data_IF_419027425623
#
_entry.id   IF_419027425623
#
_cell.length_a   1.000
_cell.length_b   1.000
_cell.length_c   1.000
_cell.angle_alpha   90.00
_cell.angle_beta   90.00
_cell.angle_gamma   90.00
#
_symmetry.space_group_name_H-M   'P 1'
#
loop_
_entity.id
_entity.type
_entity.pdbx_description
1 polymer ?
#
# COMPACT_ATOMS: atom_id res chain seq x y z
N UNK A 1 18.37 13.69 -11.26
CA UNK A 1 17.18 14.44 -12.60
C UNK A 1 16.64 15.43 -11.36
N UNK A 2 16.45 17.06 -11.43
CA UNK A 2 15.67 17.47 -10.67
C UNK A 2 15.04 18.11 -10.87
N UNK A 3 13.71 18.39 -10.64
CA UNK A 3 12.61 19.31 -10.93
C UNK A 3 13.23 20.49 -10.86
N UNK A 4 12.56 21.36 -12.28
CA UNK A 4 12.39 22.79 -12.43
C UNK A 4 11.92 23.47 -11.49
N UNK A 5 10.51 22.96 -10.99
CA UNK A 5 9.31 23.54 -10.35
C UNK A 5 9.31 23.30 -8.71
N UNK A 6 10.04 22.48 -8.17
CA UNK A 6 10.82 22.02 -6.94
C UNK A 6 11.39 21.11 -6.87
N UNK A 7 11.37 21.48 -5.02
CA UNK A 7 13.02 20.03 -5.02
C UNK A 7 13.22 19.40 -5.00
N UNK A 8 12.12 18.32 -5.40
CA UNK A 8 12.13 16.99 -5.47
C UNK A 8 13.23 16.55 -6.51
N UNK A 9 14.34 15.90 -6.40
CA UNK A 9 15.35 15.32 -7.02
C UNK A 9 15.45 13.45 -7.00
N UNK A 10 15.47 13.13 -8.28
CA UNK A 10 15.07 11.87 -8.63
C UNK A 10 16.22 11.21 -9.31
N UNK A 11 16.73 10.40 -8.69
CA UNK A 11 18.06 9.37 -9.92
C UNK A 11 17.59 8.78 -11.56
N UNK A 12 16.04 8.74 -11.45
CA UNK A 12 15.10 8.22 -12.52
C UNK A 12 14.28 8.97 -13.29
N UNK A 13 14.88 9.49 -14.73
CA UNK A 13 13.88 10.22 -15.73
C UNK A 13 12.72 9.55 -15.88
N UNK A 14 12.38 8.99 -15.36
CA UNK A 14 10.62 8.89 -15.72
C UNK A 14 10.14 8.90 -14.76
N UNK A 15 10.93 8.81 -13.77
CA UNK A 15 10.29 9.19 -12.29
C UNK A 15 9.80 10.92 -12.15
N UNK A 16 10.91 11.81 -12.93
CA UNK A 16 10.74 12.63 -12.63
C UNK A 16 9.58 13.60 -14.24
N UNK A 17 9.58 12.51 -14.57
CA UNK A 17 8.69 13.14 -15.81
C UNK A 17 7.34 13.12 -15.37
N UNK A 18 6.97 12.36 -14.64
CA UNK A 18 5.86 11.64 -13.78
C UNK A 18 5.66 12.67 -13.10
N UNK A 19 6.44 12.69 -12.29
CA UNK A 19 6.04 13.76 -11.41
C UNK A 19 5.27 15.11 -11.84
N UNK A 20 6.46 16.04 -12.99
CA UNK A 20 6.48 17.43 -13.72
C UNK A 20 4.46 16.91 -14.42
N UNK A 21 4.11 16.16 -15.16
CA UNK A 21 3.31 16.09 -15.52
C UNK A 21 1.83 16.12 -14.78
N UNK A 22 1.83 15.60 -13.26
CA UNK A 22 0.97 15.30 -12.40
C UNK A 22 1.01 16.57 -11.03
N UNK A 23 2.22 16.80 -10.78
CA UNK A 23 2.32 17.93 -9.97
C UNK A 23 2.24 19.34 -10.55
N UNK A 24 2.70 19.71 -11.60
CA UNK A 24 3.04 20.75 -12.48
C UNK A 24 2.24 20.93 -13.33
N UNK A 25 2.30 20.14 -13.96
CA UNK A 25 0.49 20.29 -15.67
C UNK A 25 -0.20 19.79 -15.57
N UNK A 26 -0.45 18.72 -13.72
CA UNK A 26 -1.93 18.73 -13.70
C UNK A 26 -2.66 18.10 -14.63
N UNK A 27 -1.55 16.95 -15.26
CA UNK A 27 -2.08 16.05 -16.32
C UNK A 27 -2.90 15.00 -15.57
N UNK A 28 -4.17 14.17 -15.79
CA UNK A 28 -4.79 13.41 -14.99
C UNK A 28 -4.18 12.04 -14.92
N UNK A 29 -3.46 11.70 -14.03
CA UNK A 29 -3.23 10.36 -13.67
C UNK A 29 -3.83 9.36 -14.79
N UNK A 30 -4.46 8.82 -15.01
CA UNK A 30 -5.31 8.05 -15.90
C UNK A 30 -5.74 7.07 -15.05
N UNK A 31 -7.31 6.96 -14.49
CA UNK A 31 -7.53 6.02 -13.41
C UNK A 31 -7.39 4.98 -13.60
N UNK A 32 -6.93 4.23 -14.82
CA UNK A 32 -6.58 2.78 -15.50
C UNK A 32 -5.07 2.89 -14.54
N UNK A 33 -4.12 3.94 -13.81
CA UNK A 33 -2.87 3.05 -13.40
C UNK A 33 -3.42 3.61 -11.65
N UNK A 34 -4.69 4.07 -11.72
CA UNK A 34 -4.93 3.75 -9.87
C UNK A 34 -4.65 2.80 -9.39
N UNK A 35 -4.94 1.43 -10.48
CA UNK A 35 -4.96 -0.07 -10.30
C UNK A 35 -3.39 -0.47 -9.83
N UNK A 36 -3.00 0.01 -11.06
CA UNK A 36 -1.24 -0.20 -10.45
C UNK A 36 -0.67 0.11 -9.47
N UNK A 37 -1.09 1.11 -9.42
CA UNK A 37 -0.69 1.53 -7.91
C UNK A 37 -1.39 1.27 -6.60
N UNK A 38 -2.38 0.13 -6.75
CA UNK A 38 -3.18 -0.84 -5.74
C UNK A 38 -1.92 -0.62 -4.66
N UNK A 39 -1.69 -0.68 -3.45
CA UNK A 39 -0.56 -1.52 -2.81
C UNK A 39 -1.11 -3.13 -2.54
N UNK A 40 -0.37 -4.08 -2.82
CA UNK A 40 -0.07 -5.06 -2.52
C UNK A 40 0.08 -5.34 -0.95
N UNK A 41 0.02 -5.92 -0.23
CA UNK A 41 -0.19 -6.34 1.56
C UNK A 41 0.02 -8.00 1.71
N UNK A 42 1.10 -8.44 2.51
CA UNK A 42 1.02 -9.43 3.21
C UNK A 42 -0.07 -9.72 4.29
N UNK A 43 -0.86 -10.57 4.18
CA UNK A 43 -1.84 -11.33 4.98
C UNK A 43 -1.59 -11.46 6.18
N UNK A 44 -0.22 -11.70 6.40
CA UNK A 44 0.28 -12.31 7.69
C UNK A 44 1.19 -11.15 8.64
N UNK A 45 1.55 -10.34 7.87
CA UNK A 45 2.50 -8.94 8.82
C UNK A 45 2.11 -8.28 7.90
N UNK A 46 2.68 -6.74 8.50
CA UNK A 46 2.91 -5.57 8.13
C UNK A 46 3.53 -4.78 6.78
N UNK A 47 3.56 -5.62 6.16
CA UNK A 47 4.81 -5.90 4.65
C UNK A 47 3.93 -5.17 3.84
N UNK A 48 4.16 -4.28 2.98
CA UNK A 48 3.44 -3.61 2.07
C UNK A 48 4.50 -3.10 0.73
N UNK A 49 4.16 -3.15 -0.29
CA UNK A 49 4.50 -2.94 -1.34
C UNK A 49 3.56 -2.87 -2.87
N UNK A 50 4.30 -1.47 -4.04
CA UNK A 50 3.20 -1.13 -5.13
C UNK A 50 3.64 -2.72 -6.03
N UNK A 51 4.54 -3.82 -5.90
CA UNK A 51 5.05 -4.56 -6.73
C UNK A 51 4.33 -5.95 -6.16
N UNK A 52 3.95 -6.79 -7.33
CA UNK A 52 3.08 -8.26 -6.82
C UNK A 52 5.04 -8.91 -6.61
N UNK A 53 5.83 -8.72 -7.66
CA UNK A 53 6.95 -9.38 -7.46
C UNK A 53 7.82 -9.14 -6.35
N UNK A 54 7.90 -8.12 -5.73
CA UNK A 54 8.83 -7.48 -4.09
C UNK A 54 7.91 -8.54 -3.16
N UNK A 55 5.97 -9.00 -3.15
CA UNK A 55 5.77 -9.50 -2.42
C UNK A 55 5.54 -10.76 -2.49
N UNK A 56 5.60 -11.49 -3.76
CA UNK A 56 6.03 -12.78 -4.12
C UNK A 56 7.51 -12.80 -2.94
N UNK A 57 8.49 -12.40 -3.19
CA UNK A 57 9.74 -12.25 -2.90
C UNK A 57 10.12 -12.38 -1.57
N UNK A 58 8.79 -11.58 -1.24
CA UNK A 58 9.04 -11.26 0.31
C UNK A 58 8.11 -12.67 1.02
N UNK A 59 7.31 -13.53 0.62
CA UNK A 59 6.87 -14.30 0.50
C UNK A 59 7.80 -15.56 0.93
N UNK A 60 9.01 -15.93 -0.23
CA UNK A 60 10.06 -16.75 -0.42
C UNK A 60 11.20 -16.79 0.78
N UNK A 61 11.33 -15.54 1.40
CA UNK A 61 12.68 -15.24 2.44
C UNK A 61 11.78 -14.96 3.70
N UNK A 62 10.65 -15.23 3.69
CA UNK A 62 10.28 -15.59 5.14
C UNK A 62 9.97 -16.73 5.69
N UNK A 63 9.45 -17.10 6.52
CA UNK A 63 8.90 -18.46 7.15
C UNK A 63 7.71 -18.52 7.43
N UNK A 64 7.00 -17.41 6.77
CA UNK A 64 5.25 -17.64 5.74
C UNK A 64 5.54 -18.54 5.07
N UNK A 65 5.27 -20.04 6.16
CA UNK A 65 5.16 -21.51 5.25
C UNK A 65 4.54 -21.45 3.90
N UNK A 66 5.42 -21.39 2.70
CA UNK A 66 5.28 -21.70 1.36
C UNK A 66 5.00 -23.30 0.88
N UNK A 67 3.84 -23.12 1.31
CA UNK A 67 2.85 -24.07 0.51
C UNK A 67 2.73 -23.56 -0.83
N UNK A 68 3.27 -23.65 -1.97
CA UNK A 68 3.19 -23.70 -2.95
C UNK A 68 2.28 -23.83 -3.37
N UNK A 69 0.60 -23.67 -3.78
CA UNK A 69 -0.25 -23.82 -4.34
C UNK A 69 -1.22 -22.90 -4.71
N UNK A 70 -1.28 -22.66 -6.21
CA UNK A 70 -2.01 -21.65 -6.90
C UNK A 70 -2.49 -20.21 -6.26
N UNK A 71 -1.91 -19.18 -6.54
CA UNK A 71 -1.97 -17.62 -6.59
C UNK A 71 -3.32 -17.49 -7.14
N UNK A 72 -4.93 -17.62 -6.16
CA UNK A 72 -6.16 -17.03 -6.56
C UNK A 72 -5.96 -15.76 -5.38
N UNK A 73 -5.79 -14.89 -6.66
CA UNK A 73 -6.11 -13.42 -5.94
C UNK A 73 -7.74 -12.85 -5.99
N UNK A 74 -7.76 -13.51 -4.46
CA UNK A 74 -9.12 -12.94 -4.10
C UNK A 74 -9.29 -11.81 -4.08
N UNK A 75 -10.12 -11.31 -4.84
CA UNK A 75 -11.09 -9.55 -5.08
C UNK A 75 -11.63 -9.24 -3.20
N UNK A 76 -11.38 -8.18 -3.02
CA UNK A 76 -11.95 -7.30 -1.94
C UNK A 76 -12.33 -8.09 -1.00
N UNK A 77 -11.91 -8.42 -0.09
CA UNK A 77 -12.55 -9.51 1.32
C UNK A 77 -12.55 -8.08 1.86
N UNK A 78 -13.84 -8.30 3.00
CA UNK A 78 -14.38 -7.20 3.44
C UNK A 78 -13.71 -6.79 4.91
N UNK A 79 -13.77 -4.96 4.36
CA UNK A 79 -13.24 -4.21 5.35
C UNK A 79 -13.76 -4.44 6.92
N UNK A 80 -13.29 -4.76 8.37
CA UNK A 80 -13.61 -4.40 9.32
C UNK A 80 -13.31 -2.84 9.83
N UNK A 81 -14.64 -2.83 9.71
CA UNK A 81 -14.51 -0.69 10.34
C UNK A 81 -14.93 -0.65 12.00
N UNK A 82 -14.09 0.11 12.24
CA UNK A 82 -14.12 0.82 13.72
C UNK A 82 -15.49 1.51 13.37
N UNK A 83 -16.46 1.63 14.78
CA UNK A 83 -17.62 1.74 14.95
C UNK A 83 -17.79 2.87 15.08
N UNK A 84 -16.23 3.81 16.30
CA UNK A 84 -16.13 5.12 16.76
C UNK A 84 -15.44 6.01 16.05
N UNK A 85 -14.77 5.48 14.67
CA UNK A 85 -14.00 6.28 13.98
C UNK A 85 -14.14 5.69 12.42
N UNK A 86 -13.24 6.42 11.35
CA UNK A 86 -13.49 6.09 9.76
C UNK A 86 -12.08 5.14 9.66
N UNK A 87 -11.40 4.84 10.44
CA UNK A 87 -10.35 3.66 10.74
C UNK A 87 -11.21 2.44 10.14
N UNK A 88 -10.77 1.68 9.23
CA UNK A 88 -11.13 0.41 8.61
C UNK A 88 -9.62 -0.37 8.40
N UNK A 89 -10.01 -1.58 8.42
CA UNK A 89 -9.00 -2.94 8.39
C UNK A 89 -9.39 -3.94 7.93
N UNK A 90 -8.48 -4.89 6.82
CA UNK A 90 -9.08 -6.18 6.48
C UNK A 90 -8.94 -6.84 7.58
N UNK A 91 -8.13 -6.66 8.78
CA UNK A 91 -7.59 -7.62 9.65
C UNK A 91 -8.58 -7.12 10.80
N UNK A 92 -8.70 -8.22 11.22
CA UNK A 92 -9.95 -8.12 12.50
C UNK A 92 -8.93 -7.52 13.59
N UNK A 93 -7.48 -8.10 13.81
CA UNK A 93 -6.32 -8.15 14.92
C UNK A 93 -6.06 -6.92 15.12
N UNK A 94 -5.78 -6.22 13.79
CA UNK A 94 -5.38 -5.00 13.74
C UNK A 94 -6.62 -3.60 14.52
N UNK A 95 -8.29 -4.11 14.04
CA UNK A 95 -9.07 -3.34 14.57
C UNK A 95 -8.97 -3.58 15.98
N UNK A 96 -9.01 -4.76 16.64
CA UNK A 96 -9.23 -4.64 18.29
C UNK A 96 -7.68 -4.23 18.83
N UNK A 97 -6.34 -3.96 18.03
CA UNK A 97 -5.56 -3.37 18.61
C UNK A 97 -6.25 -1.81 18.39
N UNK A 98 -6.24 -1.41 17.66
CA UNK A 98 -6.96 -0.14 17.30
C UNK A 98 -7.91 0.32 18.51
N UNK A 99 -8.50 -0.29 18.65
CA UNK A 99 -9.59 -0.29 19.92
C UNK A 99 -9.07 0.02 21.07
N UNK A 100 -8.25 -1.06 21.15
CA UNK A 100 -7.49 -0.88 22.77
C UNK A 100 -6.94 0.46 22.59
N UNK A 101 -5.70 0.52 22.14
CA UNK A 101 -5.49 2.04 21.42
C UNK A 101 -6.16 3.60 21.96
N UNK A 102 -7.53 3.34 21.28
CA UNK A 102 -8.19 4.55 21.38
C UNK A 102 -8.79 4.53 22.41
N UNK A 103 -9.05 3.42 23.45
CA UNK A 103 -9.59 3.59 24.73
C UNK A 103 -8.74 4.06 25.60
N UNK A 104 -7.01 4.13 25.45
CA UNK A 104 -5.74 4.22 26.35
C UNK A 104 -5.57 5.66 26.19
N UNK A 105 -6.56 6.97 27.16
CA UNK A 105 -5.48 8.54 27.15
C UNK A 105 -4.43 8.24 27.10
N UNK A 106 -3.86 9.00 26.09
CA UNK A 106 -2.12 9.63 26.14
C UNK A 106 -2.18 10.37 27.45
N UNK A 107 -1.77 10.05 28.49
CA UNK A 107 -1.35 10.59 29.36
C UNK A 107 -0.09 11.54 28.75
#
# INVERSE_FOLDING_TARGET
YQCDSCDVVTHFKVLLNNHTNIVHEKLEVNEDLKHLLKGHECGECDFQTCSLLVLLKHFCDTTHDSSKENFEVQPSQQWHKCEHCQYGTRRNDHLKRHYRNMQIPKM
#
